data_IF_800046818037
#
_entry.id   IF_800046818037
#
_cell.length_a   1.000
_cell.length_b   1.000
_cell.length_c   1.000
_cell.angle_alpha   90.00
_cell.angle_beta   90.00
_cell.angle_gamma   90.00
#
_symmetry.space_group_name_H-M   'P 1'
#
loop_
_entity.id
_entity.type
_entity.pdbx_description
1 polymer ?
#
# COMPACT_ATOMS: atom_id res chain seq x y z
N UNK A 1 5.34 9.61 -20.37
CA UNK A 1 6.62 9.27 -20.78
C UNK A 1 6.90 8.37 -19.28
N UNK A 2 6.75 7.73 -18.80
CA UNK A 2 7.38 6.96 -17.55
C UNK A 2 7.15 5.43 -17.48
N UNK A 3 5.54 4.98 -18.22
CA UNK A 3 5.56 3.54 -18.73
C UNK A 3 5.94 2.80 -19.47
N UNK A 4 7.16 3.20 -20.04
CA UNK A 4 8.35 2.47 -21.41
C UNK A 4 8.89 1.50 -20.50
N UNK A 5 8.63 0.61 -19.41
CA UNK A 5 9.46 0.19 -18.31
C UNK A 5 9.20 -1.13 -17.52
N UNK A 6 7.46 -2.20 -18.45
CA UNK A 6 7.13 -3.05 -18.32
C UNK A 6 8.40 -4.59 -19.16
N UNK A 7 9.06 -3.91 -18.96
CA UNK A 7 10.24 -5.10 -19.57
C UNK A 7 11.19 -6.09 -18.70
N UNK A 8 10.59 -7.00 -18.77
CA UNK A 8 10.95 -8.35 -18.75
C UNK A 8 10.51 -9.46 -17.96
N UNK A 9 9.36 -8.85 -17.83
CA UNK A 9 8.60 -10.34 -17.30
C UNK A 9 7.14 -10.00 -17.44
N UNK A 10 6.14 -11.30 -17.82
CA UNK A 10 4.95 -11.34 -18.16
C UNK A 10 4.07 -10.91 -16.90
N UNK A 11 4.92 -11.02 -16.21
CA UNK A 11 3.91 -10.95 -14.63
C UNK A 11 4.39 -9.60 -14.01
N UNK A 12 3.56 -8.95 -13.52
CA UNK A 12 4.13 -7.76 -12.27
C UNK A 12 4.48 -8.21 -10.96
N UNK A 13 4.82 -7.90 -10.42
CA UNK A 13 5.29 -8.38 -8.76
C UNK A 13 4.39 -7.38 -8.06
N UNK A 14 3.21 -8.17 -7.29
CA UNK A 14 2.28 -7.04 -6.15
C UNK A 14 3.61 -7.37 -5.06
N UNK A 15 3.65 -5.84 -4.59
CA UNK A 15 4.45 -5.56 -3.17
C UNK A 15 2.79 -5.29 -2.26
N UNK A 16 3.15 -6.21 -1.18
CA UNK A 16 1.69 -6.04 -0.42
C UNK A 16 1.93 -5.94 1.04
N UNK A 17 1.09 -4.95 1.71
CA UNK A 17 1.71 -4.58 3.40
C UNK A 17 0.11 -4.89 3.48
N UNK A 18 -0.13 -5.08 4.87
CA UNK A 18 -1.21 -5.40 5.76
C UNK A 18 -1.06 -4.89 7.07
N UNK A 19 -1.56 -3.66 7.42
CA UNK A 19 -1.02 -3.28 8.62
C UNK A 19 -2.52 -3.15 9.86
N UNK A 20 -2.67 -3.44 11.13
CA UNK A 20 -3.57 -2.77 11.74
C UNK A 20 -3.58 -1.59 12.39
N UNK A 21 -3.82 -0.84 12.47
CA UNK A 21 -3.92 0.78 13.02
C UNK A 21 -4.21 0.42 14.81
N UNK A 22 -3.15 0.83 15.14
CA UNK A 22 -3.48 1.02 16.76
C UNK A 22 -2.62 -0.06 17.36
N UNK A 23 -2.10 -1.61 16.14
CA UNK A 23 -1.64 -2.59 16.51
C UNK A 23 -0.29 -2.32 16.16
N UNK A 24 0.01 -2.92 14.46
CA UNK A 24 1.08 -2.91 14.03
C UNK A 24 1.57 -1.47 13.77
N UNK A 25 0.62 -0.86 13.11
CA UNK A 25 0.42 0.72 13.03
C UNK A 25 0.34 1.73 13.67
N UNK A 26 0.22 2.95 13.42
CA UNK A 26 0.14 4.00 14.04
C UNK A 26 -1.84 4.22 14.20
N UNK A 27 -2.35 4.39 15.04
CA UNK A 27 -3.77 4.56 15.56
C UNK A 27 -4.28 5.63 14.52
N UNK A 28 -3.94 6.63 14.37
CA UNK A 28 -3.93 7.77 12.90
C UNK A 28 -3.94 7.42 11.26
N UNK A 29 -5.33 7.73 11.25
CA UNK A 29 -5.44 7.37 9.71
C UNK A 29 -3.72 7.86 8.87
N UNK A 30 -3.47 8.87 8.89
CA UNK A 30 -2.64 9.68 8.79
C UNK A 30 -0.77 9.15 9.04
N UNK A 31 -0.95 8.36 10.33
CA UNK A 31 0.27 7.86 10.64
C UNK A 31 0.03 6.71 10.21
N UNK A 32 -1.11 6.14 10.20
CA UNK A 32 -0.78 4.37 9.32
C UNK A 32 -0.31 4.82 7.60
N UNK A 33 -0.83 5.96 6.89
CA UNK A 33 -0.56 6.00 5.34
C UNK A 33 0.66 6.00 5.58
N UNK A 34 1.31 7.42 6.26
CA UNK A 34 3.05 7.15 6.00
C UNK A 34 3.56 6.04 6.41
N UNK A 35 3.15 5.04 7.11
CA UNK A 35 3.95 4.06 7.67
C UNK A 35 3.96 2.82 6.76
N UNK A 36 2.94 2.49 5.83
CA UNK A 36 2.43 2.08 4.86
C UNK A 36 3.10 2.42 4.15
N UNK A 37 2.74 3.44 3.46
CA UNK A 37 3.86 3.89 1.86
C UNK A 37 5.46 4.56 2.50
N UNK A 38 6.18 3.95 3.75
CA UNK A 38 7.66 3.96 3.69
C UNK A 38 8.42 2.76 3.38
N UNK A 39 7.70 1.45 3.84
CA UNK A 39 7.51 -0.09 3.40
C UNK A 39 7.33 -0.56 2.30
N UNK A 40 6.34 -0.23 1.93
CA UNK A 40 6.17 -0.24 0.25
C UNK A 40 7.12 0.52 -0.83
N UNK A 41 7.81 1.60 0.19
CA UNK A 41 8.88 2.29 -0.95
C UNK A 41 10.15 1.78 -0.79
N UNK A 42 10.02 0.87 0.71
CA UNK A 42 11.53 -0.14 1.07
C UNK A 42 11.71 -1.20 0.47
N UNK A 43 10.02 -1.95 0.16
CA UNK A 43 10.34 -2.94 -1.03
C UNK A 43 10.28 -2.43 -2.44
N UNK A 44 10.06 -1.08 -2.92
CA UNK A 44 10.16 -0.99 -4.24
C UNK A 44 11.59 -0.43 -4.39
N UNK A 45 12.23 0.18 -3.74
CA UNK A 45 13.98 0.29 -4.07
C UNK A 45 14.68 -0.60 -3.61
N UNK A 46 14.11 -1.81 -2.73
CA UNK A 46 14.88 -3.43 -2.80
C UNK A 46 14.57 -4.18 -4.15
N UNK A 47 13.34 -4.17 -4.67
CA UNK A 47 13.02 -4.93 -5.82
C UNK A 47 13.80 -4.24 -6.76
N UNK A 48 13.75 -2.99 -7.50
CA UNK A 48 14.81 -2.15 -8.15
C UNK A 48 16.44 -2.21 -8.12
N UNK A 49 16.85 -2.47 -6.83
CA UNK A 49 18.35 -3.17 -6.72
C UNK A 49 18.62 -4.20 -7.06
N UNK A 50 17.40 -5.28 -6.94
CA UNK A 50 17.97 -6.93 -7.90
C UNK A 50 17.38 -6.49 -8.79
N UNK A 51 16.53 -6.13 -9.09
CA UNK A 51 16.22 -6.18 -11.24
C UNK A 51 15.85 -4.58 -11.49
N UNK A 52 16.49 -3.63 -12.10
CA UNK A 52 16.08 -2.47 -12.39
C UNK A 52 15.18 -2.27 -13.64
N UNK A 53 14.04 -2.02 -13.24
CA UNK A 53 12.83 -2.00 -14.19
C UNK A 53 12.13 -2.91 -14.40
N UNK A 54 11.88 -3.84 -12.99
CA UNK A 54 11.56 -5.12 -12.71
C UNK A 54 9.74 -4.20 -12.71
N UNK A 55 8.63 -4.59 -13.01
CA UNK A 55 6.96 -4.24 -13.17
C UNK A 55 6.78 -4.19 -11.66
N UNK A 56 5.80 -3.67 -10.46
CA UNK A 56 5.66 -3.65 -9.45
C UNK A 56 4.11 -2.54 -9.44
N UNK A 57 3.28 -3.63 -8.53
CA UNK A 57 2.02 -3.02 -8.67
C UNK A 57 1.85 -2.50 -6.84
N UNK A 58 1.63 -1.99 -6.41
CA UNK A 58 1.48 -1.58 -5.03
C UNK A 58 0.10 -1.51 -4.12
N UNK A 59 -0.08 -2.90 -3.55
CA UNK A 59 -1.35 -3.00 -2.83
C UNK A 59 -1.26 -2.88 -1.14
N UNK A 60 -2.53 -2.42 -0.97
CA UNK A 60 -2.70 -1.56 0.25
C UNK A 60 -4.06 -2.75 0.99
N UNK A 61 -3.71 -3.02 2.32
CA UNK A 61 -4.73 -3.90 2.78
C UNK A 61 -4.58 -3.63 4.39
N UNK A 62 -5.33 -2.68 4.40
CA UNK A 62 -5.06 -1.73 6.06
C UNK A 62 -6.71 -1.95 6.90
N UNK A 63 -6.42 -2.64 8.07
CA UNK A 63 -7.84 -2.15 8.72
C UNK A 63 -7.51 -1.86 10.06
N UNK A 64 -8.09 -0.58 10.58
CA UNK A 64 -8.74 -0.05 12.05
C UNK A 64 -8.65 -1.52 13.15
N UNK A 65 -7.81 -1.34 13.98
CA UNK A 65 -7.90 -2.64 15.20
C UNK A 65 -9.35 -2.17 16.14
N UNK A 66 -10.33 -2.75 16.30
CA UNK A 66 -10.91 -2.21 17.13
C UNK A 66 -10.60 -2.76 18.83
N UNK A 67 -10.12 -1.52 19.86
CA UNK A 67 -9.32 -1.22 20.61
C UNK A 67 -9.98 -1.84 22.24
N UNK A 68 -11.77 -2.52 21.82
CA UNK A 68 -11.89 -3.76 23.09
C UNK A 68 -11.90 -4.91 22.84
N UNK A 69 -12.26 -5.42 21.50
CA UNK A 69 -11.86 -6.81 21.08
C UNK A 69 -10.71 -7.10 20.53
N UNK A 70 -9.88 -6.37 20.13
CA UNK A 70 -8.38 -6.41 19.61
C UNK A 70 -8.94 -6.53 18.18
N UNK A 71 -9.84 -6.89 17.70
CA UNK A 71 -10.14 -7.71 16.18
C UNK A 71 -10.38 -6.68 14.74
N UNK A 72 -9.46 -6.93 13.96
CA UNK A 72 -9.61 -6.26 12.51
C UNK A 72 -10.88 -5.47 12.60
N UNK A 73 -11.70 -4.20 12.30
CA UNK A 73 -12.55 -3.91 12.14
C UNK A 73 -12.78 -3.38 10.28
N UNK A 74 -12.95 -4.44 10.08
CA UNK A 74 -13.46 -4.62 8.44
C UNK A 74 -14.77 -3.61 7.98
N UNK A 75 -14.61 -2.90 7.19
CA UNK A 75 -15.66 -1.90 6.86
C UNK A 75 -16.28 -0.68 7.52
N UNK A 76 -15.08 -0.23 8.24
CA UNK A 76 -14.92 0.94 8.55
C UNK A 76 -14.21 2.26 7.92
N UNK A 77 -15.10 3.02 7.79
CA UNK A 77 -14.89 4.29 7.33
C UNK A 77 -13.74 4.93 6.50
N UNK A 78 -12.79 4.50 8.07
CA UNK A 78 -11.04 4.90 7.89
C UNK A 78 -10.70 4.71 6.34
N UNK A 79 -10.86 3.12 6.50
CA UNK A 79 -10.26 2.67 4.94
C UNK A 79 -10.18 3.12 3.85
N UNK A 80 -11.17 3.55 4.17
CA UNK A 80 -11.78 4.32 2.79
C UNK A 80 -11.38 5.77 2.19
N UNK A 81 -11.18 6.14 3.60
CA UNK A 81 -10.04 7.53 3.67
C UNK A 81 -8.51 7.25 3.28
N UNK A 82 -8.11 6.26 3.67
CA UNK A 82 -6.45 6.00 3.59
C UNK A 82 -6.54 5.29 2.20
N UNK A 83 -7.27 4.51 1.77
CA UNK A 83 -7.18 4.11 0.16
C UNK A 83 -7.41 5.12 -0.58
N UNK A 84 -8.54 6.14 -0.65
CA UNK A 84 -8.54 7.07 -1.32
C UNK A 84 -6.94 7.87 -1.37
N UNK A 85 -6.52 8.33 -0.65
CA UNK A 85 -5.35 9.24 -0.67
C UNK A 85 -3.99 8.01 -0.34
N UNK A 86 -3.89 6.88 -0.07
CA UNK A 86 -3.10 5.84 -0.81
C UNK A 86 -3.16 5.59 -2.80
N UNK A 87 -4.17 6.05 -3.13
CA UNK A 87 -4.41 5.82 -4.46
C UNK A 87 -3.87 7.09 -4.78
N UNK A 88 -4.39 8.45 -4.35
CA UNK A 88 -3.64 9.38 -5.09
C UNK A 88 -2.09 9.33 -5.05
N UNK A 89 -1.26 9.24 -3.94
CA UNK A 89 0.14 9.05 -3.77
C UNK A 89 0.55 8.53 -4.57
N UNK A 90 0.17 7.00 -4.77
CA UNK A 90 0.89 5.89 -5.86
C UNK A 90 0.21 6.55 -7.18
N UNK A 91 -0.66 6.28 -7.17
CA UNK A 91 -0.92 6.49 -9.43
C UNK A 91 -0.58 8.03 -9.76
N UNK A 92 -1.28 9.54 -8.93
CA UNK A 92 -0.48 10.39 -9.39
C UNK A 92 1.11 10.86 -8.96
N UNK A 93 1.40 10.75 -8.01
CA UNK A 93 2.50 11.08 -7.51
C UNK A 93 3.80 10.29 -7.96
N UNK A 94 3.55 9.12 -7.68
CA UNK A 94 4.58 8.35 -8.11
C UNK A 94 4.73 7.41 -9.15
N UNK A 95 3.54 7.53 -9.59
CA UNK A 95 2.93 6.68 -11.35
C UNK A 95 3.03 5.40 -11.37
N UNK A 96 2.54 4.69 -10.35
CA UNK A 96 2.73 3.34 -10.03
C UNK A 96 1.25 2.58 -9.67
N UNK A 97 0.78 1.95 -10.70
CA UNK A 97 -0.34 1.14 -10.31
C UNK A 97 -0.70 0.24 -9.02
N UNK A 98 -1.74 0.70 -8.48
CA UNK A 98 -2.26 0.56 -7.40
C UNK A 98 -2.81 -0.66 -7.07
N UNK A 99 -3.38 -1.60 -6.42
CA UNK A 99 -4.69 -2.22 -6.30
C UNK A 99 -4.71 -2.27 -4.39
N UNK A 100 -5.90 -2.23 -4.28
CA UNK A 100 -6.31 -2.13 -3.06
C UNK A 100 -7.72 -2.82 -2.53
N UNK A 101 -7.80 -3.74 -1.43
CA UNK A 101 -9.06 -4.07 -0.99
C UNK A 101 -9.58 -3.37 0.37
N UNK A 102 -10.23 -2.85 -0.58
CA UNK A 102 -11.83 -2.05 0.97
C UNK A 102 -12.63 -3.30 0.33
N UNK A 103 -12.13 -4.22 1.63
CA UNK A 103 -13.21 -5.21 2.25
C UNK A 103 -14.42 -4.63 3.35
N UNK A 104 -14.90 -3.87 2.66
CA UNK A 104 -16.21 -3.81 3.15
C UNK A 104 -17.08 -4.62 3.51
#
# INVERSE_FOLDING_TARGET
MQVLGMRKLFFPYILQEVELWGGTAPVTIAGATISNNAELLAALVFFQLIKPGVGIIANDIEYPMNMRSGSPAFGSLGISLHEAAFNQIWTQFYRIPTNNCAAG
#
